data_IF_774610295501
#
_entry.id   IF_774610295501
#
_cell.length_a   1.000
_cell.length_b   1.000
_cell.length_c   1.000
_cell.angle_alpha   90.00
_cell.angle_beta   90.00
_cell.angle_gamma   90.00
#
_symmetry.space_group_name_H-M   'P 1'
#
loop_
_entity.id
_entity.type
_entity.pdbx_description
1 polymer ?
#
# COMPACT_ATOMS: atom_id res chain seq x y z
N UNK A 1 2.28 14.93 4.76
CA UNK A 1 2.29 14.14 6.06
C UNK A 1 2.25 14.96 7.14
N UNK A 2 2.91 15.58 8.08
CA UNK A 2 2.58 15.85 9.47
C UNK A 2 1.04 16.77 9.68
N UNK A 3 0.87 16.89 8.89
CA UNK A 3 -0.69 17.89 8.78
C UNK A 3 -1.17 16.63 9.07
N UNK A 4 -1.45 15.49 7.97
CA UNK A 4 -2.62 14.46 7.89
C UNK A 4 -2.46 13.64 8.99
N UNK A 5 -0.82 13.34 9.78
CA UNK A 5 -0.87 12.25 10.67
C UNK A 5 -1.51 12.82 12.07
N UNK A 6 -1.22 14.37 12.54
CA UNK A 6 -1.86 15.16 13.22
C UNK A 6 -3.62 15.40 13.50
N UNK A 7 -3.93 15.65 12.43
CA UNK A 7 -4.83 16.61 11.83
C UNK A 7 -5.90 15.77 11.17
N UNK A 8 -5.28 14.69 10.57
CA UNK A 8 -6.58 14.10 9.60
C UNK A 8 -6.29 14.59 7.99
N UNK A 9 -6.91 14.18 6.72
CA UNK A 9 -6.51 14.38 5.63
C UNK A 9 -7.51 15.46 5.22
N UNK A 10 -8.68 15.43 6.00
CA UNK A 10 -10.12 16.44 5.86
C UNK A 10 -8.96 18.01 6.15
N UNK A 11 -7.98 17.98 6.83
CA UNK A 11 -7.59 19.97 7.37
C UNK A 11 -6.62 20.21 5.95
N UNK A 12 -6.51 18.82 5.09
CA UNK A 12 -4.93 19.54 4.64
C UNK A 12 -5.84 21.04 3.20
N UNK A 13 -5.23 21.62 3.95
CA UNK A 13 -5.43 23.18 2.91
C UNK A 13 -3.61 23.79 2.54
N UNK A 14 -3.44 24.24 1.03
CA UNK A 14 -2.46 24.90 1.07
C UNK A 14 -1.47 26.21 1.94
N UNK A 15 -3.00 26.74 3.32
CA UNK A 15 -2.32 27.64 3.90
C UNK A 15 -1.71 26.74 5.36
N UNK A 16 -2.61 25.28 5.73
CA UNK A 16 -2.34 24.77 6.48
C UNK A 16 -0.58 23.80 5.99
N UNK A 17 -0.56 23.47 5.20
CA UNK A 17 0.72 23.23 4.81
C UNK A 17 1.29 24.26 4.72
N UNK A 18 1.70 25.26 4.43
CA UNK A 18 2.27 26.55 4.34
C UNK A 18 2.87 26.98 5.68
N UNK A 19 2.09 27.01 6.66
CA UNK A 19 1.84 27.30 7.95
C UNK A 19 3.10 25.24 8.53
N UNK A 20 2.65 24.78 8.55
CA UNK A 20 3.25 23.40 8.79
C UNK A 20 4.50 23.47 8.18
N UNK A 21 5.02 23.83 6.93
CA UNK A 21 6.37 24.34 6.32
C UNK A 21 7.09 25.15 6.28
N UNK A 22 6.80 26.23 7.60
CA UNK A 22 7.28 27.49 7.27
C UNK A 22 7.78 28.42 6.30
N UNK A 23 6.71 28.16 5.41
CA UNK A 23 7.12 28.95 4.24
C UNK A 23 5.85 30.00 3.72
N UNK A 24 6.01 30.89 2.86
CA UNK A 24 4.79 31.75 2.53
C UNK A 24 3.53 30.89 1.60
N UNK A 25 2.79 31.06 1.90
CA UNK A 25 1.18 30.36 1.33
C UNK A 25 1.73 30.32 -0.66
N UNK A 26 2.51 31.89 -0.44
CA UNK A 26 2.07 31.59 -2.28
C UNK A 26 3.32 30.46 -2.80
N UNK A 27 4.02 30.32 -1.70
CA UNK A 27 5.29 28.78 -2.59
C UNK A 27 4.55 27.72 -2.25
N UNK A 28 3.22 27.26 -1.67
CA UNK A 28 3.36 26.36 -1.91
C UNK A 28 1.80 26.27 -3.58
N UNK A 29 1.05 27.18 -3.53
CA UNK A 29 0.62 27.58 -4.60
C UNK A 29 1.00 27.40 -5.86
N UNK A 30 2.19 28.02 -5.70
CA UNK A 30 3.15 27.76 -6.63
C UNK A 30 3.84 26.30 -7.36
N UNK A 31 4.09 25.84 -6.56
CA UNK A 31 3.92 24.08 -6.79
C UNK A 31 2.70 23.08 -6.76
N UNK A 32 1.65 23.73 -6.32
CA UNK A 32 0.73 23.11 -5.96
C UNK A 32 -0.62 23.64 -6.13
N UNK A 33 -1.27 23.76 -7.01
CA UNK A 33 -2.14 24.74 -7.86
C UNK A 33 -3.12 24.50 -6.70
N UNK A 34 -3.79 22.97 -6.67
CA UNK A 34 -4.67 22.41 -5.74
C UNK A 34 -4.48 22.17 -4.63
N UNK A 35 -5.36 21.49 -3.76
CA UNK A 35 -5.34 20.59 -2.94
C UNK A 35 -5.57 19.01 -3.14
N UNK A 36 -5.56 18.46 -4.31
CA UNK A 36 -5.65 17.55 -5.10
C UNK A 36 -3.77 17.74 -5.74
N UNK A 37 -3.19 18.51 -5.93
CA UNK A 37 -1.92 18.26 -6.46
C UNK A 37 -0.96 18.08 -4.96
N UNK A 38 -1.72 18.53 -3.60
CA UNK A 38 -0.77 18.08 -2.42
C UNK A 38 -0.82 16.45 -1.81
N UNK A 39 -2.28 16.48 -2.20
CA UNK A 39 -2.50 14.97 -1.67
C UNK A 39 -1.64 13.91 -2.39
N UNK A 40 -1.37 14.19 -4.29
CA UNK A 40 -1.19 13.50 -5.58
C UNK A 40 0.40 13.54 -4.59
N UNK A 41 1.01 14.78 -4.37
CA UNK A 41 2.73 14.44 -4.58
C UNK A 41 3.10 13.42 -3.27
N UNK A 42 2.04 14.08 -2.08
CA UNK A 42 1.90 12.94 -0.99
C UNK A 42 2.17 11.82 -1.27
N UNK A 43 0.63 11.32 -1.51
CA UNK A 43 0.61 9.62 -1.60
C UNK A 43 1.53 9.67 -3.10
N UNK A 44 2.35 9.79 -3.83
CA UNK A 44 3.75 9.78 -4.54
C UNK A 44 4.78 9.60 -4.10
N UNK A 45 5.09 10.21 -3.23
CA UNK A 45 6.26 9.80 -1.90
C UNK A 45 6.49 8.39 -0.85
N UNK A 46 5.05 8.55 -1.08
CA UNK A 46 4.58 7.33 -0.17
C UNK A 46 4.72 5.54 -0.65
N UNK A 47 3.94 6.00 -2.08
CA UNK A 47 4.51 5.81 -2.87
C UNK A 47 5.56 5.03 -3.11
N UNK A 48 6.75 5.59 -3.60
CA UNK A 48 8.15 6.07 -3.68
C UNK A 48 8.68 4.53 -2.73
N UNK A 49 8.86 5.22 -1.18
CA UNK A 49 8.90 4.39 -0.31
C UNK A 49 8.64 3.12 -0.46
N UNK A 50 7.43 2.42 -0.48
CA UNK A 50 7.13 0.80 -0.48
C UNK A 50 7.68 0.64 -2.17
N UNK A 51 7.61 1.10 -3.11
CA UNK A 51 8.58 0.27 -3.95
C UNK A 51 9.63 0.50 -3.93
N UNK A 52 10.18 1.63 -3.54
CA UNK A 52 11.91 1.00 -3.16
C UNK A 52 12.13 -0.50 -1.94
N UNK A 53 11.26 -0.01 -1.08
CA UNK A 53 11.47 -1.05 -0.45
C UNK A 53 11.12 -2.56 -1.02
N UNK A 54 10.32 -2.92 -1.63
CA UNK A 54 10.17 -4.02 -2.44
C UNK A 54 11.36 -4.08 -3.67
N UNK A 55 11.56 -3.39 -3.70
CA UNK A 55 13.18 -3.70 -4.97
C UNK A 55 14.38 -3.89 -4.61
N UNK A 56 14.06 -4.09 -3.03
CA UNK A 56 15.40 -4.56 -2.18
C UNK A 56 15.29 -5.64 -1.75
N UNK A 57 14.22 -6.01 -1.66
CA UNK A 57 13.82 -7.82 -1.01
C UNK A 57 14.75 -8.61 -1.95
N UNK A 58 15.15 -10.10 -0.99
CA UNK A 58 15.71 -11.14 -2.00
C UNK A 58 14.73 -11.70 -2.74
N UNK A 59 15.30 -12.41 -3.96
CA UNK A 59 13.81 -13.29 -4.70
C UNK A 59 14.11 -14.70 -4.08
N UNK A 60 13.51 -14.57 -2.94
CA UNK A 60 12.80 -15.67 -2.45
C UNK A 60 11.26 -15.49 -1.81
N UNK A 61 10.11 -16.41 -2.01
CA UNK A 61 9.00 -16.50 -1.61
C UNK A 61 8.99 -15.89 -0.31
N UNK A 62 9.36 -16.92 0.75
CA UNK A 62 9.22 -16.67 2.26
C UNK A 62 9.67 -15.25 2.75
N UNK A 63 10.99 -14.96 2.24
CA UNK A 63 11.24 -13.66 2.51
C UNK A 63 10.03 -12.43 1.82
N UNK A 64 9.66 -12.87 0.77
CA UNK A 64 8.59 -11.55 0.43
C UNK A 64 7.50 -11.12 1.26
N UNK A 65 7.24 -12.45 1.59
CA UNK A 65 6.07 -12.63 2.64
C UNK A 65 6.53 -11.74 3.74
N UNK A 66 7.45 -12.25 4.37
CA UNK A 66 7.72 -11.65 5.44
C UNK A 66 8.16 -9.78 5.42
N UNK A 67 8.34 -9.62 4.47
CA UNK A 67 9.00 -8.20 3.75
C UNK A 67 7.54 -7.51 4.46
N UNK A 68 6.44 -8.35 3.31
CA UNK A 68 4.59 -7.38 3.24
C UNK A 68 4.66 -7.75 4.75
N UNK A 69 4.47 -8.89 5.36
CA UNK A 69 4.19 -8.74 7.02
C UNK A 69 4.81 -7.79 7.77
N UNK A 70 5.93 -7.64 7.69
CA UNK A 70 6.30 -6.05 8.32
C UNK A 70 6.01 -4.68 7.88
N UNK A 71 5.95 -4.99 6.66
CA UNK A 71 5.60 -3.48 6.20
C UNK A 71 3.60 -3.25 6.52
N UNK A 72 3.04 -4.34 6.54
CA UNK A 72 1.50 -4.21 7.40
C UNK A 72 1.44 -3.94 8.72
N UNK A 73 2.68 -4.61 9.25
CA UNK A 73 2.06 -4.47 10.92
C UNK A 73 2.91 -3.37 11.46
N UNK A 74 3.81 -2.21 10.59
CA UNK A 74 4.31 -0.85 10.92
C UNK A 74 2.96 -0.10 11.56
N UNK A 75 2.12 0.03 11.34
CA UNK A 75 0.96 0.69 11.85
C UNK A 75 0.86 -0.12 12.75
N UNK A 76 1.48 -1.03 13.91
CA UNK A 76 0.75 -1.63 15.57
C UNK A 76 2.02 -0.77 16.26
N UNK A 77 2.83 -0.31 15.68
CA UNK A 77 4.08 -0.07 15.93
C UNK A 77 4.14 1.89 16.42
N UNK A 78 5.41 2.44 16.84
CA UNK A 78 5.61 3.86 16.92
C UNK A 78 5.38 4.76 15.49
N UNK A 79 5.29 3.73 14.61
CA UNK A 79 5.04 4.74 13.19
C UNK A 79 3.40 4.52 13.03
N UNK A 80 2.40 4.47 13.97
CA UNK A 80 0.61 4.11 13.73
C UNK A 80 0.42 5.41 12.91
N UNK A 81 1.01 6.29 13.71
CA UNK A 81 0.05 7.69 13.18
C UNK A 81 0.54 8.20 11.94
N UNK A 82 1.54 7.45 10.87
CA UNK A 82 2.31 7.76 9.62
C UNK A 82 1.45 6.56 9.39
N UNK A 83 1.35 5.24 9.57
CA UNK A 83 0.67 4.41 8.82
C UNK A 83 -0.89 4.54 8.96
N UNK A 84 -1.18 5.37 9.87
CA UNK A 84 -2.91 5.35 9.56
C UNK A 84 -3.35 6.69 8.23
N UNK A 85 -2.21 7.83 8.49
CA UNK A 85 -2.56 8.82 7.43
C UNK A 85 -2.23 8.27 6.22
N UNK A 86 -0.93 7.52 5.80
CA UNK A 86 -1.12 6.35 4.32
C UNK A 86 -2.46 5.68 4.64
N UNK A 87 -3.16 5.15 5.01
CA UNK A 87 -3.97 4.31 5.03
C UNK A 87 -5.30 5.43 4.55
N UNK A 88 -5.76 6.31 5.21
CA UNK A 88 -6.23 7.56 4.95
C UNK A 88 -6.59 7.71 3.67
N UNK A 89 -4.96 8.27 2.97
CA UNK A 89 -5.06 8.47 1.77
C UNK A 89 -5.35 7.63 0.77
N UNK A 90 -4.74 6.43 0.51
CA UNK A 90 -5.16 5.74 -0.06
C UNK A 90 -6.82 5.18 0.06
N UNK A 91 -7.29 5.42 0.75
CA UNK A 91 -8.71 4.97 0.61
C UNK A 91 -9.20 6.29 0.11
N UNK A 92 -9.05 7.43 0.39
CA UNK A 92 -9.52 8.66 -0.31
C UNK A 92 -9.50 8.58 -1.56
N UNK A 93 -8.58 8.01 -2.53
CA UNK A 93 -8.69 7.42 -4.20
C UNK A 93 -9.85 7.38 -4.13
N UNK A 94 -10.93 6.10 -3.84
CA UNK A 94 -11.93 6.38 -3.94
C UNK A 94 -13.22 7.21 -4.23
N UNK A 95 -12.93 8.25 -3.76
CA UNK A 95 -13.53 9.53 -3.94
C UNK A 95 -12.76 10.65 -4.83
N UNK A 96 -11.64 10.67 -4.64
CA UNK A 96 -10.86 11.13 -5.24
C UNK A 96 -9.92 10.93 -6.61
N UNK A 97 -10.74 10.81 -7.85
CA UNK A 97 -9.71 10.59 -9.13
C UNK A 97 -8.83 11.22 -9.02
N UNK A 98 -7.95 11.80 -8.73
CA UNK A 98 -6.85 12.51 -8.93
C UNK A 98 -5.69 11.57 -8.28
N UNK A 99 -6.31 10.63 -7.28
CA UNK A 99 -5.29 9.63 -6.52
C UNK A 99 -4.99 8.37 -7.08
N UNK A 100 -6.15 8.26 -7.92
CA UNK A 100 -6.23 6.59 -8.52
C UNK A 100 -5.11 6.17 -9.19
N UNK A 101 -4.67 7.14 -10.04
CA UNK A 101 -3.37 6.42 -10.42
C UNK A 101 -2.13 5.62 -9.64
N UNK A 102 -2.28 6.49 -8.77
CA UNK A 102 -1.11 6.14 -7.55
C UNK A 102 -1.51 4.76 -6.84
N UNK A 103 -2.75 4.60 -6.53
CA UNK A 103 -3.12 2.76 -6.14
C UNK A 103 -2.93 2.19 -7.18
N UNK A 104 -3.00 2.42 -8.71
CA UNK A 104 -2.83 1.48 -9.49
C UNK A 104 -1.86 0.88 -9.69
N UNK A 105 -1.01 2.55 -9.74
CA UNK A 105 0.95 1.85 -9.50
C UNK A 105 1.26 1.16 -8.39
N UNK A 106 0.59 1.19 -7.04
CA UNK A 106 0.81 0.38 -6.19
C UNK A 106 1.15 -0.86 -6.18
N UNK A 107 -0.74 -1.15 -7.37
CA UNK A 107 -0.75 -2.21 -7.33
C UNK A 107 -0.41 -3.51 -8.33
N UNK A 108 0.39 -2.23 -9.11
CA UNK A 108 1.40 -2.93 -10.38
C UNK A 108 2.77 -3.28 -9.58
N UNK A 109 3.12 -2.77 -8.57
CA UNK A 109 4.26 -2.73 -8.19
C UNK A 109 4.08 -3.97 -7.38
N UNK A 110 3.18 -4.15 -6.50
CA UNK A 110 2.50 -5.67 -5.70
C UNK A 110 2.72 -6.66 -6.83
N UNK A 111 1.56 -6.92 -7.76
CA UNK A 111 1.76 -8.02 -8.62
C UNK A 111 2.77 -8.26 -9.26
N UNK A 112 3.79 -7.35 -10.06
CA UNK A 112 5.03 -7.15 -10.31
C UNK A 112 6.10 -8.05 -9.18
N UNK A 113 6.27 -7.87 -7.82
CA UNK A 113 6.72 -8.39 -7.03
C UNK A 113 6.25 -9.71 -6.67
N UNK A 114 5.19 -9.65 -7.10
CA UNK A 114 4.67 -11.50 -6.68
C UNK A 114 4.82 -12.44 -7.37
N UNK A 115 5.14 -11.28 -8.80
CA UNK A 115 5.24 -12.54 -10.43
C UNK A 115 6.55 -13.61 -10.33
N UNK A 116 7.55 -13.85 -9.75
CA UNK A 116 8.09 -14.72 -9.69
C UNK A 116 7.86 -15.27 -8.55
N UNK A 117 6.97 -15.65 -7.51
CA UNK A 117 6.52 -16.26 -7.23
C UNK A 117 5.50 -17.31 -6.77
N UNK A 118 4.51 -16.51 -7.30
CA UNK A 118 3.25 -16.83 -8.46
C UNK A 118 2.83 -16.50 -9.66
N UNK A 119 3.08 -17.56 -9.87
CA UNK A 119 3.19 -17.10 -11.99
C UNK A 119 1.66 -17.05 -12.44
N UNK A 120 0.22 -17.39 -11.42
CA UNK A 120 -1.14 -17.22 -11.70
C UNK A 120 -1.03 -16.11 -11.71
N UNK A 121 -2.13 -15.07 -11.98
CA UNK A 121 -2.59 -13.98 -12.12
C UNK A 121 -4.06 -13.79 -11.04
N UNK A 122 -4.72 -14.69 -10.71
CA UNK A 122 -5.59 -14.98 -9.87
C UNK A 122 -5.05 -15.04 -8.52
N UNK A 123 -4.25 -15.81 -8.14
CA UNK A 123 -3.40 -16.31 -7.24
C UNK A 123 -2.69 -14.88 -6.61
N UNK A 124 -1.90 -13.67 -7.83
CA UNK A 124 -1.52 -12.65 -7.05
C UNK A 124 -2.50 -11.63 -6.69
N UNK A 125 -3.58 -11.53 -7.48
CA UNK A 125 -4.68 -10.69 -7.17
C UNK A 125 -5.55 -10.89 -5.73
N UNK A 126 -5.29 -12.98 -5.69
CA UNK A 126 -5.75 -12.98 -4.23
C UNK A 126 -4.78 -12.51 -2.86
N UNK A 127 -3.73 -12.64 -2.97
CA UNK A 127 -2.49 -12.34 -2.16
C UNK A 127 -2.94 -10.38 -2.23
N UNK A 128 -2.36 -9.89 -3.01
CA UNK A 128 -3.16 -8.37 -3.27
C UNK A 128 -4.40 -8.00 -2.38
N UNK A 129 -5.13 -8.49 -2.66
CA UNK A 129 -6.37 -8.24 -2.04
C UNK A 129 -6.36 -8.81 -0.53
N UNK A 130 -5.35 -9.70 -0.45
CA UNK A 130 -5.39 -9.59 1.22
C UNK A 130 -4.16 -8.46 1.87
N UNK A 131 -3.38 -8.47 1.48
CA UNK A 131 -2.25 -7.62 1.64
C UNK A 131 -3.27 -6.00 2.13
N UNK A 132 -4.19 -5.57 0.79
CA UNK A 132 -4.82 -4.17 1.28
C UNK A 132 -6.06 -4.44 2.41
N UNK A 133 -6.08 -5.45 2.92
CA UNK A 133 -7.51 -6.00 3.46
C UNK A 133 -6.71 -5.78 4.99
N UNK A 134 -5.35 -7.02 5.05
CA UNK A 134 -4.67 -7.00 6.43
C UNK A 134 -4.21 -5.62 6.43
N UNK A 135 -3.95 -4.73 5.63
CA UNK A 135 -3.41 -3.27 5.65
C UNK A 135 -4.06 -2.47 6.50
N UNK A 136 -5.93 -2.55 6.32
CA UNK A 136 -6.81 -1.79 6.60
C UNK A 136 -6.95 -2.47 8.34
N UNK A 137 -7.24 -3.57 8.35
CA UNK A 137 -7.06 -4.06 9.65
C UNK A 137 -6.05 -3.90 10.59
N UNK A 138 -4.62 -3.73 10.33
CA UNK A 138 -3.83 -3.39 11.12
C UNK A 138 -3.74 -1.69 11.52
N UNK A 139 -4.26 -1.09 10.81
CA UNK A 139 -4.51 0.23 10.82
C UNK A 139 -5.96 0.37 12.09
N UNK A 140 -6.89 -0.25 12.61
CA UNK A 140 -7.74 -0.65 13.28
C UNK A 140 -7.50 -1.60 14.53
N UNK A 141 -6.58 -2.46 14.42
CA UNK A 141 -6.25 -4.06 15.38
C UNK A 141 -5.01 -3.13 15.60
N UNK A 142 -4.07 -2.49 16.87
CA UNK A 142 -2.94 -2.67 17.29
C UNK A 142 -2.29 -3.52 17.84
N UNK A 143 -3.03 -4.90 18.08
CA UNK A 143 -2.36 -6.25 18.33
C UNK A 143 -1.91 -7.09 17.44
N UNK A 144 -2.15 -6.77 15.85
CA UNK A 144 -2.43 -7.03 14.30
C UNK A 144 -0.41 -7.29 14.61
N UNK A 145 0.26 -8.54 14.85
CA UNK A 145 1.68 -8.89 14.71
C UNK A 145 1.90 -9.30 13.09
N UNK A 146 3.20 -8.58 12.78
CA UNK A 146 3.58 -9.11 11.53
C UNK A 146 3.70 -10.30 11.22
N UNK A 147 3.72 -11.84 12.06
CA UNK A 147 3.79 -13.12 12.40
C UNK A 147 2.30 -13.79 11.89
N UNK A 148 1.28 -12.62 12.68
CA UNK A 148 -0.06 -13.05 12.31
C UNK A 148 -0.22 -12.79 10.17
N UNK A 149 0.17 -11.98 10.48
CA UNK A 149 0.20 -11.20 8.69
C UNK A 149 0.66 -12.39 7.99
N UNK A 150 2.07 -12.28 8.31
CA UNK A 150 2.65 -13.50 7.58
C UNK A 150 2.19 -14.91 7.25
N UNK A 151 1.93 -15.17 8.85
CA UNK A 151 0.81 -16.84 8.50
C UNK A 151 -0.47 -16.63 7.43
N UNK A 152 -0.61 -15.62 7.86
CA UNK A 152 -2.34 -14.89 6.94
C UNK A 152 -1.84 -15.52 5.32
N UNK A 153 -0.59 -14.56 4.64
CA UNK A 153 -0.17 -14.93 3.42
C UNK A 153 -0.04 -16.16 3.19
N UNK A 154 1.10 -16.91 3.85
CA UNK A 154 1.50 -17.90 3.79
C UNK A 154 0.36 -19.31 3.60
N UNK A 155 -0.52 -19.00 4.29
CA UNK A 155 -1.95 -20.12 4.13
C UNK A 155 -2.65 -19.76 2.81
N UNK A 156 -2.71 -18.59 2.24
CA UNK A 156 -3.27 -17.80 0.84
C UNK A 156 -2.12 -18.99 -0.16
N UNK A 157 -1.35 -18.64 -0.08
CA UNK A 157 -0.26 -18.71 -1.29
C UNK A 157 0.12 -20.66 -1.07
N UNK A 158 -0.14 -21.16 0.11
CA UNK A 158 0.24 -22.83 0.01
C UNK A 158 -1.62 -23.26 -0.32
N UNK A 159 -2.58 -22.43 -0.13
CA UNK A 159 -3.96 -23.17 -0.59
C UNK A 159 -4.35 -23.19 -2.15
N UNK A 160 -3.80 -22.89 -2.67
CA UNK A 160 -3.24 -22.43 -4.53
C UNK A 160 -3.23 -24.03 -4.56
N UNK A 161 -4.08 -24.79 -4.76
CA UNK A 161 -4.12 -26.26 -5.65
C UNK A 161 -3.98 -26.28 -7.25
N UNK A 162 -2.55 -26.79 -7.00
CA UNK A 162 -2.09 -27.31 -8.74
C UNK A 162 -2.95 -27.78 -9.58
N UNK A 163 -4.18 -27.50 -9.35
CA UNK A 163 -5.54 -28.42 -10.06
C UNK A 163 -5.78 -27.82 -11.37
N UNK A 164 -4.71 -26.58 -11.84
CA UNK A 164 -5.90 -26.22 -13.22
C UNK A 164 -4.67 -26.74 -14.42
N UNK A 165 -3.82 -27.80 -14.13
CA UNK A 165 -2.40 -28.26 -14.94
C UNK A 165 -2.97 -29.35 -15.97
N UNK A 166 -4.48 -30.24 -15.92
CA UNK A 166 -4.80 -30.90 -16.97
C UNK A 166 -5.99 -30.11 -17.65
N UNK A 167 -5.99 -30.05 -18.93
CA UNK A 167 -6.86 -29.30 -19.65
C UNK A 167 -7.35 -31.05 -19.87
N UNK A 168 -8.77 -31.47 -20.60
CA UNK A 168 -9.36 -32.65 -20.31
C UNK A 168 -8.31 -33.21 -21.80
N UNK A 169 -7.92 -34.54 -22.18
CA UNK A 169 -7.37 -34.92 -22.67
C UNK A 169 -8.23 -35.00 -24.64
N UNK A 170 -7.68 -34.65 -24.90
CA UNK A 170 -8.59 -34.74 -26.48
C UNK A 170 -8.91 -36.21 -26.90
N UNK A 171 -10.03 -36.28 -26.75
CA UNK A 171 -10.91 -37.65 -27.24
C UNK A 171 -10.36 -37.66 -29.16
N UNK A 172 -9.61 -38.66 -29.01
CA UNK A 172 -9.76 -39.30 -30.49
C UNK A 172 -11.01 -39.87 -30.88
#
# INVERSE_FOLDING_TARGET
>A
MRVIERDGVAAVSQRRVAAEAGVPPSTVTYYHSTVDDLLVDTLTRVNDAYVAALAIVPDDADAALRTLAGMIAAGSGPERAHVMAECELFLLAARRPALRPQTERWNRAVDAFLAPHLPHPEDRAGVGAAVDGLFARACADPDLTAEDVYRTLSRLVSRVPRSAREGPPERR
#
